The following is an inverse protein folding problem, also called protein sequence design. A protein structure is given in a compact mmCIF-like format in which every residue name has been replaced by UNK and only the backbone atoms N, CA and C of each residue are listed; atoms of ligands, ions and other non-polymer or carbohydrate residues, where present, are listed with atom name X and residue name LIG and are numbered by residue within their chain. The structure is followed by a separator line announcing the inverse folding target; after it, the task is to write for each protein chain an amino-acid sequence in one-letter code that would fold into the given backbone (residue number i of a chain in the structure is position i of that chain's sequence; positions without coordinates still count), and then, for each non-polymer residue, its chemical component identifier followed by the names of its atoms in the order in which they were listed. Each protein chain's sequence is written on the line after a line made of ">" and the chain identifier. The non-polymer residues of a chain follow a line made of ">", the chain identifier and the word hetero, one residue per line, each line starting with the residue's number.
data_IF_534950307175
#
_entry.id   IF_534950307175
#
_cell.length_a   1.000
_cell.length_b   1.000
_cell.length_c   1.000
_cell.angle_alpha   90.00
_cell.angle_beta   90.00
_cell.angle_gamma   90.00
#
_symmetry.space_group_name_H-M   'P 1'
#
loop_
_entity.id
_entity.type
_entity.pdbx_description
1 polymer ?
#
# COMPACT_ATOMS: atom_id res chain seq x y z
N UNK A 1 -2.70 14.23 -0.69
CA UNK A 1 -0.82 14.00 -0.92
C UNK A 1 -0.70 13.23 -1.82
N UNK A 2 1.18 13.92 -2.24
CA UNK A 2 1.45 13.12 -3.20
C UNK A 2 2.49 12.23 -3.18
N UNK A 3 3.32 11.28 -3.68
CA UNK A 3 4.14 10.55 -3.71
C UNK A 3 5.39 11.15 -3.35
N UNK A 4 5.41 12.72 -3.45
CA UNK A 4 6.69 13.25 -3.53
C UNK A 4 6.88 13.81 -1.67
N UNK A 5 5.92 14.11 -1.31
CA UNK A 5 5.66 14.45 -0.06
C UNK A 5 5.84 13.30 0.93
N UNK A 6 5.93 12.42 0.72
CA UNK A 6 5.81 11.12 1.85
C UNK A 6 6.78 11.20 2.39
N UNK A 7 6.76 10.71 3.41
CA UNK A 7 8.29 10.81 4.70
C UNK A 7 8.03 9.50 5.46
N UNK A 8 9.61 8.80 5.51
CA UNK A 8 9.43 7.67 6.19
C UNK A 8 9.14 7.61 7.49
N UNK A 9 8.44 6.74 8.16
CA UNK A 9 7.77 6.50 9.37
C UNK A 9 6.66 7.55 9.23
N UNK A 10 6.05 7.87 8.63
CA UNK A 10 5.25 9.19 9.09
C UNK A 10 3.51 8.25 8.55
N UNK A 11 2.46 9.07 9.17
CA UNK A 11 0.91 9.04 8.82
C UNK A 11 0.89 9.86 7.39
N UNK A 12 -0.19 9.02 6.52
CA UNK A 12 -0.74 9.80 5.48
C UNK A 12 -2.07 9.58 6.03
N UNK A 13 -2.43 11.00 5.86
CA UNK A 13 -3.98 10.86 5.95
C UNK A 13 -4.67 10.22 4.48
N UNK A 14 -4.40 10.77 3.93
CA UNK A 14 -5.16 10.59 2.18
C UNK A 14 -3.81 10.43 1.02
N UNK A 15 -3.85 9.53 0.64
CA UNK A 15 -2.91 9.80 -1.09
C UNK A 15 -3.45 8.53 -2.27
N UNK A 16 -4.13 9.22 -2.94
CA UNK A 16 -4.84 8.68 -4.21
C UNK A 16 -3.65 8.01 -4.82
N UNK A 17 -3.44 7.05 -5.42
CA UNK A 17 -2.71 6.04 -6.04
C UNK A 17 -3.52 5.39 -7.47
N UNK A 18 -2.96 5.00 -8.55
CA UNK A 18 -3.28 4.00 -9.73
C UNK A 18 -2.32 3.15 -9.42
N UNK A 19 -2.66 2.19 -9.95
CA UNK A 19 -2.01 0.92 -9.56
C UNK A 19 -1.63 0.39 -10.61
N UNK A 20 -0.33 0.44 -11.15
CA UNK A 20 0.42 0.01 -12.10
C UNK A 20 0.83 -1.23 -12.43
N UNK A 21 1.39 -1.64 -11.14
CA UNK A 21 1.66 -3.94 -11.39
C UNK A 21 1.48 -4.26 -9.58
N UNK A 22 0.89 -5.09 -9.82
CA UNK A 22 0.54 -6.10 -8.32
C UNK A 22 1.60 -7.45 -8.72
N UNK A 23 2.13 -7.30 -7.65
CA UNK A 23 2.88 -8.84 -7.46
C UNK A 23 2.07 -10.11 -6.63
N UNK A 24 2.60 -11.28 -6.94
CA UNK A 24 1.74 -12.26 -6.12
C UNK A 24 1.87 -12.18 -5.08
N UNK A 25 0.80 -12.57 -4.24
CA UNK A 25 0.58 -12.72 -2.62
C UNK A 25 1.29 -13.96 -2.20
N UNK A 26 2.02 -13.35 -1.24
CA UNK A 26 2.72 -14.50 -0.77
C UNK A 26 2.21 -15.06 0.94
N UNK A 27 2.82 -15.68 1.25
CA UNK A 27 2.12 -15.93 3.04
C UNK A 27 3.40 -16.14 3.68
N UNK A 28 3.25 -15.37 5.26
CA UNK A 28 4.15 -15.23 6.13
C UNK A 28 3.54 -15.82 7.24
N UNK A 29 4.45 -16.70 8.09
CA UNK A 29 3.89 -17.12 9.33
C UNK A 29 4.23 -16.35 10.30
N UNK A 30 3.55 -15.95 10.95
CA UNK A 30 3.11 -14.73 12.48
C UNK A 30 4.04 -15.51 13.52
N UNK A 31 5.06 -14.53 13.62
CA UNK A 31 5.93 -14.51 15.43
C UNK A 31 5.23 -15.39 16.38
N UNK A 32 3.72 -15.24 16.34
CA UNK A 32 2.74 -15.83 17.79
C UNK A 32 2.34 -17.16 17.30
N UNK A 33 2.33 -17.41 16.01
CA UNK A 33 1.37 -18.50 15.39
C UNK A 33 0.32 -17.72 14.47
N UNK A 34 -0.12 -18.68 13.42
CA UNK A 34 -0.62 -18.25 12.57
C UNK A 34 -0.01 -17.77 11.03
N UNK A 35 -0.57 -17.81 9.82
CA UNK A 35 -0.40 -17.17 8.69
C UNK A 35 -1.24 -16.03 8.55
N UNK A 36 -0.25 -15.18 7.97
CA UNK A 36 -1.04 -13.95 7.03
C UNK A 36 -0.68 -13.66 5.33
N UNK A 37 -1.30 -13.46 4.89
CA UNK A 37 -1.14 -13.02 3.21
C UNK A 37 -0.56 -11.67 3.53
N UNK A 38 0.36 -11.13 2.51
CA UNK A 38 1.23 -10.53 2.19
C UNK A 38 1.30 -9.91 0.87
N UNK A 39 1.02 -8.76 -0.10
CA UNK A 39 1.29 -8.54 -1.73
C UNK A 39 1.56 -7.68 -1.67
N UNK A 40 2.93 -7.12 -2.55
CA UNK A 40 3.48 -5.57 -3.02
C UNK A 40 3.20 -5.53 -4.08
N UNK A 41 2.47 -4.11 -4.21
CA UNK A 41 2.28 -3.28 -5.55
C UNK A 41 2.63 -2.45 -5.56
N UNK A 42 2.71 -1.55 -7.23
CA UNK A 42 2.87 -0.38 -7.41
C UNK A 42 1.95 0.50 -7.62
N UNK A 43 1.77 1.65 -6.50
CA UNK A 43 0.97 2.75 -7.34
C UNK A 43 1.49 4.24 -7.85
N UNK A 44 1.21 4.23 -8.47
CA UNK A 44 1.52 5.78 -9.52
C UNK A 44 0.56 7.10 -8.95
N UNK A 45 1.20 7.79 -8.76
CA UNK A 45 0.34 9.50 -8.25
C UNK A 45 0.18 10.07 -9.50
N UNK A 46 -1.00 11.19 -9.52
CA UNK A 46 -0.91 11.87 -10.96
C UNK A 46 -0.19 13.00 -11.64
N UNK A 47 0.91 13.00 -10.68
CA UNK A 47 2.50 14.40 -11.46
C UNK A 47 3.37 12.30 -11.52
N UNK A 48 3.01 10.93 -11.87
CA UNK A 48 3.59 9.65 -12.55
C UNK A 48 4.56 9.38 -11.34
N UNK A 49 4.72 10.23 -10.20
CA UNK A 49 5.95 9.25 -9.15
C UNK A 49 4.87 7.78 -8.84
N UNK A 50 6.14 7.05 -8.52
CA UNK A 50 5.94 5.66 -8.04
C UNK A 50 6.28 5.35 -6.69
N UNK A 51 5.13 4.82 -6.52
CA UNK A 51 5.28 4.05 -5.00
C UNK A 51 5.22 2.81 -4.27
N UNK A 52 6.09 1.86 -3.40
CA UNK A 52 5.45 0.63 -3.24
C UNK A 52 4.52 0.90 -2.03
N UNK A 53 3.23 -0.47 -2.46
CA UNK A 53 2.33 -0.61 -1.30
C UNK A 53 2.51 -2.24 -1.19
N UNK A 54 1.51 -1.98 -0.17
CA UNK A 54 1.22 -3.25 1.18
C UNK A 54 0.65 -3.74 1.51
N UNK A 55 -0.09 -4.51 0.68
CA UNK A 55 -1.73 -4.68 1.29
C UNK A 55 -1.40 -6.62 1.87
N UNK A 56 -2.42 -6.41 3.05
CA UNK A 56 -2.64 -7.59 3.60
C UNK A 56 -3.92 -8.43 3.26
N UNK A 57 -3.72 -9.54 3.41
CA UNK A 57 -5.02 -10.12 3.80
C UNK A 57 -5.58 -9.97 2.56
N UNK A 58 -7.36 -9.86 2.97
CA UNK A 58 -8.20 -9.63 2.48
C UNK A 58 -8.51 -8.27 1.42
N UNK A 59 -7.39 -7.81 2.42
CA UNK A 59 -7.12 -6.43 1.04
C UNK A 59 -6.60 -6.85 -0.13
N UNK A 60 -5.48 -8.19 -0.14
CA UNK A 60 -4.93 -8.15 -1.23
C UNK A 60 -5.78 -8.55 -2.62
N UNK A 61 -7.43 -9.20 -1.93
CA UNK A 61 -8.27 -9.57 -3.25
C UNK A 61 -9.47 -8.18 -3.25
N UNK A 62 -9.26 -7.23 -2.36
CA UNK A 62 -9.92 -6.27 -3.18
C UNK A 62 -9.63 -5.33 -4.20
N UNK A 63 -7.66 -5.25 -4.40
CA UNK A 63 -7.14 -4.55 -5.05
C UNK A 63 -6.77 -4.99 -6.48
N UNK A 64 -7.03 -4.34 -7.77
CA UNK A 64 -6.79 -4.90 -9.16
C UNK A 64 -5.91 -3.89 -10.04
N UNK A 65 -5.26 -4.44 -10.90
CA UNK A 65 -4.06 -3.56 -11.61
C UNK A 65 -4.92 -2.93 -12.32
N UNK A 66 -4.19 -1.59 -12.52
CA UNK A 66 -4.93 -0.28 -13.13
C UNK A 66 -6.21 0.55 -12.47
N UNK A 67 -6.60 0.09 -11.23
CA UNK A 67 -7.75 0.48 -10.92
C UNK A 67 -7.14 1.55 -9.54
N UNK A 68 -7.72 2.70 -9.43
CA UNK A 68 -7.22 3.79 -8.85
C UNK A 68 -7.95 3.70 -7.47
N UNK A 69 -6.68 3.57 -6.48
CA UNK A 69 -7.30 3.23 -5.22
C UNK A 69 -7.12 4.63 -3.95
N UNK A 70 -7.99 4.74 -2.97
CA UNK A 70 -7.53 5.48 -2.09
C UNK A 70 -6.81 5.33 -0.69
N UNK A 71 -5.68 5.48 -0.32
CA UNK A 71 -5.85 5.10 0.95
C UNK A 71 -5.69 5.85 2.25
N UNK A 72 -6.60 5.76 3.10
CA UNK A 72 -6.98 6.81 4.38
C UNK A 72 -6.77 6.48 5.56
N UNK A 73 -5.54 7.55 6.73
CA UNK A 73 -5.06 6.70 7.94
C UNK A 73 -3.78 6.04 7.68
N UNK A 74 -3.23 6.08 6.54
CA UNK A 74 -2.36 4.66 6.17
C UNK A 74 -1.00 5.30 6.83
N UNK A 75 0.05 4.21 6.69
CA UNK A 75 1.44 4.57 7.37
C UNK A 75 2.85 4.16 5.82
N UNK A 76 3.59 5.57 6.44
CA UNK A 76 4.46 5.15 5.46
C UNK A 76 5.49 4.26 6.00
N UNK A 77 6.29 2.72 5.91
CA UNK A 77 7.50 2.47 5.85
C UNK A 77 8.56 2.78 5.11
N UNK A 78 9.69 3.17 5.54
CA UNK A 78 11.34 2.98 4.81
C UNK A 78 11.94 1.70 5.04
N UNK A 79 11.92 0.84 4.10
CA UNK A 79 12.50 -0.32 3.89
C UNK A 79 13.93 -0.34 2.83
N UNK A 80 15.01 -0.55 3.65
CA UNK A 80 16.33 -0.06 2.17
C UNK A 80 16.10 0.61 1.13
N UNK A 81 16.13 2.26 1.84
CA UNK A 81 15.95 3.05 1.05
C UNK A 81 14.86 3.64 0.31
N UNK A 82 13.82 2.42 0.01
CA UNK A 82 12.69 2.71 -0.50
C UNK A 82 11.28 2.68 0.85
N UNK A 83 10.57 3.85 0.42
CA UNK A 83 9.37 3.65 0.48
C UNK A 83 8.31 3.05 0.46
N UNK A 84 7.20 2.51 1.31
CA UNK A 84 6.37 1.76 0.94
C UNK A 84 4.94 2.26 2.20
N UNK A 85 3.91 2.05 1.08
CA UNK A 85 3.12 2.46 1.92
C UNK A 85 1.92 1.07 2.14
N UNK A 86 1.37 1.29 3.40
CA UNK A 86 0.40 0.50 3.87
C UNK A 86 -0.63 0.78 4.69
N UNK A 87 -2.03 0.02 4.60
CA UNK A 87 -2.90 0.77 5.69
C UNK A 87 -2.74 1.18 7.14
N UNK A 88 -1.44 0.27 7.28
CA UNK A 88 -1.22 0.62 8.77
C UNK A 88 -2.03 -0.55 9.41
N UNK A 89 -2.29 -0.02 11.35
CA UNK A 89 -3.32 -0.34 11.93
C UNK A 89 -4.62 -0.03 11.88
N UNK A 90 -5.13 1.48 11.46
CA UNK A 90 -6.26 1.78 11.19
C UNK A 90 -6.68 2.32 9.87
N UNK A 91 -5.78 1.98 9.00
CA UNK A 91 -5.91 2.86 7.61
C UNK A 91 -7.12 2.06 7.23
N UNK A 92 -7.71 2.50 5.57
CA UNK A 92 -8.37 1.31 4.82
C UNK A 92 -8.40 2.02 3.55
N UNK A 93 -8.82 1.26 3.01
CA UNK A 93 -8.14 1.66 0.88
C UNK A 93 -10.02 1.66 0.75
N UNK A 94 -10.41 2.88 -0.07
CA UNK A 94 -11.89 2.79 -0.43
C UNK A 94 -11.07 3.21 -2.32
N UNK A 95 -11.77 1.95 -2.66
CA UNK A 95 -11.93 2.37 -4.37
C UNK A 95 -12.57 3.25 -5.61
N UNK A 96 -11.68 4.03 -6.18
CA UNK A 96 -12.31 4.99 -6.78
C UNK A 96 -12.65 4.48 -8.40
N UNK A 97 -13.72 4.46 -8.71
CA UNK A 97 -14.47 4.57 -10.06
C UNK A 97 -14.22 5.69 -11.05
#
# INVERSE_FOLDING_TARGET
>A
MKVSDLKANSNVDEIVLKIVEKNEPREITKRFGGTARVCDLVGQDEDGNTVKITLWNDEIDTVEINEVIKIKDGWVKEWNNQLQISTGRSGRIEKLE
#
